data_IF_283233157545
#
_entry.id   IF_283233157545
#
_cell.length_a   1.000
_cell.length_b   1.000
_cell.length_c   1.000
_cell.angle_alpha   90.00
_cell.angle_beta   90.00
_cell.angle_gamma   90.00
#
_symmetry.space_group_name_H-M   'P 1'
#
loop_
_entity.id
_entity.type
_entity.pdbx_description
1 polymer ?
#
# COMPACT_ATOMS: atom_id res chain seq x y z
N UNK A 1 -20.90 -9.39 -13.32
CA UNK A 1 -21.69 -9.06 -14.05
C UNK A 1 -20.97 -8.03 -15.43
N UNK A 2 -20.51 -7.53 -15.22
CA UNK A 2 -20.12 -7.13 -16.51
C UNK A 2 -18.78 -7.75 -17.47
N UNK A 3 -17.76 -7.85 -16.60
CA UNK A 3 -16.50 -9.05 -17.38
C UNK A 3 -17.16 -10.57 -18.07
N UNK A 4 -18.33 -10.82 -17.65
CA UNK A 4 -18.74 -12.26 -17.67
C UNK A 4 -19.70 -12.27 -19.61
N UNK A 5 -20.63 -10.89 -18.78
CA UNK A 5 -20.92 -10.70 -19.98
C UNK A 5 -20.77 -9.52 -21.27
N UNK A 6 -19.24 -9.69 -21.36
CA UNK A 6 -18.56 -9.22 -22.20
C UNK A 6 -17.33 -10.46 -22.81
N UNK A 7 -17.14 -10.88 -22.10
CA UNK A 7 -16.22 -12.36 -22.40
C UNK A 7 -17.30 -13.34 -23.40
N UNK A 8 -18.83 -13.35 -22.53
CA UNK A 8 -19.78 -14.27 -23.75
C UNK A 8 -20.09 -13.54 -24.92
N UNK A 9 -20.18 -12.40 -24.85
CA UNK A 9 -20.39 -11.01 -25.98
C UNK A 9 -18.77 -11.33 -27.12
N UNK A 10 -17.76 -11.31 -26.58
CA UNK A 10 -16.46 -11.74 -27.44
C UNK A 10 -16.78 -13.37 -27.98
N UNK A 11 -17.18 -14.20 -27.01
CA UNK A 11 -17.02 -15.65 -27.64
C UNK A 11 -18.41 -15.73 -28.34
N UNK A 12 -19.12 -14.93 -28.67
CA UNK A 12 -20.29 -14.83 -29.62
C UNK A 12 -19.98 -14.15 -31.01
N UNK A 13 -19.24 -12.72 -30.50
CA UNK A 13 -18.79 -12.29 -31.81
C UNK A 13 -17.77 -12.68 -33.12
N UNK A 14 -16.95 -13.21 -32.33
CA UNK A 14 -15.89 -14.00 -33.17
C UNK A 14 -16.06 -15.70 -33.41
N UNK A 15 -17.31 -16.05 -33.29
CA UNK A 15 -17.29 -17.42 -33.52
C UNK A 15 -16.53 -18.26 -32.47
N UNK A 16 -15.87 -17.77 -31.51
CA UNK A 16 -14.66 -18.74 -30.62
C UNK A 16 -15.46 -19.84 -29.50
N UNK A 17 -16.68 -20.70 -29.88
CA UNK A 17 -17.59 -21.66 -29.69
C UNK A 17 -16.82 -22.55 -28.52
N UNK A 18 -15.99 -22.64 -28.84
CA UNK A 18 -14.38 -23.73 -28.35
C UNK A 18 -13.31 -23.44 -27.39
N UNK A 19 -13.41 -22.23 -27.16
CA UNK A 19 -11.84 -21.24 -26.94
C UNK A 19 -12.13 -21.28 -25.79
N UNK A 20 -11.22 -21.84 -24.84
CA UNK A 20 -10.34 -21.79 -24.28
C UNK A 20 -10.01 -20.87 -23.25
N UNK A 21 -10.84 -19.79 -21.99
CA UNK A 21 -10.65 -18.54 -21.66
C UNK A 21 -9.70 -18.53 -20.60
N UNK A 22 -8.65 -17.82 -20.36
CA UNK A 22 -7.67 -17.41 -19.20
C UNK A 22 -8.32 -16.68 -18.62
N UNK A 23 -7.81 -16.37 -17.14
CA UNK A 23 -7.82 -14.65 -16.69
C UNK A 23 -6.50 -14.74 -15.90
N UNK A 24 -5.75 -13.63 -16.34
CA UNK A 24 -4.67 -13.03 -15.74
C UNK A 24 -4.77 -11.56 -14.77
N UNK A 25 -4.25 -11.84 -13.95
CA UNK A 25 -4.17 -10.43 -12.99
C UNK A 25 -2.65 -10.19 -12.16
N UNK A 26 -1.99 -9.06 -12.76
CA UNK A 26 -0.42 -8.77 -11.95
C UNK A 26 -0.67 -7.08 -11.44
N UNK A 27 -0.12 -7.25 -10.18
CA UNK A 27 -0.02 -5.26 -9.64
C UNK A 27 1.63 -4.83 -10.60
N UNK A 28 1.25 -3.78 -10.99
CA UNK A 28 2.48 -3.12 -11.46
C UNK A 28 2.74 -1.59 -11.66
N UNK A 29 1.91 -1.25 -10.73
CA UNK A 29 2.20 -0.27 -10.28
C UNK A 29 0.81 0.47 -9.03
N UNK A 30 0.50 0.28 -8.86
CA UNK A 30 -0.94 0.39 -7.76
C UNK A 30 -1.77 -0.01 -7.23
N UNK A 31 -2.22 0.18 -5.77
CA UNK A 31 -3.00 -0.85 -5.50
C UNK A 31 -4.10 -0.66 -5.95
N UNK A 32 -4.72 -1.64 -6.75
CA UNK A 32 -5.47 -1.60 -7.69
C UNK A 32 -6.33 -3.24 -7.04
N UNK A 33 -7.80 -3.04 -7.82
CA UNK A 33 -8.55 -3.89 -7.52
C UNK A 33 -8.09 -5.13 -8.04
N UNK A 34 -7.80 -5.39 -9.34
CA UNK A 34 -7.35 -6.35 -10.42
C UNK A 34 -6.86 -7.62 -9.87
N UNK A 35 -6.12 -7.65 -9.05
CA UNK A 35 -5.49 -9.18 -8.10
C UNK A 35 -6.45 -10.19 -7.50
N UNK A 36 -7.62 -9.73 -6.97
CA UNK A 36 -8.64 -10.16 -6.57
C UNK A 36 -9.69 -10.80 -7.58
N UNK A 37 -9.79 -9.93 -8.98
CA UNK A 37 -11.00 -10.46 -9.53
C UNK A 37 -10.62 -11.75 -10.78
N UNK A 38 -9.71 -12.52 -10.63
CA UNK A 38 -8.94 -13.23 -11.94
C UNK A 38 -9.45 -14.31 -10.91
N UNK A 39 -9.19 -14.48 -9.74
CA UNK A 39 -9.41 -15.56 -9.11
C UNK A 39 -11.13 -15.95 -8.68
N UNK A 40 -11.71 -14.69 -8.19
CA UNK A 40 -13.34 -14.64 -7.80
C UNK A 40 -13.65 -14.64 -9.25
N UNK A 41 -13.66 -13.96 -10.68
CA UNK A 41 -14.15 -15.15 -12.18
C UNK A 41 -14.39 -15.89 -12.02
N UNK A 42 -12.93 -16.93 -11.52
CA UNK A 42 -12.85 -18.00 -11.58
C UNK A 42 -13.56 -19.18 -10.91
N UNK A 43 -13.87 -18.29 -9.59
CA UNK A 43 -14.66 -18.91 -8.63
C UNK A 43 -16.43 -18.85 -9.04
N UNK A 44 -17.00 -17.90 -9.26
CA UNK A 44 -18.39 -17.54 -9.68
C UNK A 44 -18.55 -17.71 -11.68
N UNK A 45 -17.78 -17.79 -12.24
CA UNK A 45 -17.91 -18.58 -13.49
C UNK A 45 -16.74 -19.42 -13.99
N UNK A 46 -17.22 -20.46 -13.47
CA UNK A 46 -16.37 -22.13 -13.63
C UNK A 46 -16.64 -22.53 -15.15
N UNK A 47 -17.79 -22.09 -15.67
CA UNK A 47 -18.28 -22.47 -17.18
C UNK A 47 -17.83 -21.22 -18.15
N UNK A 48 -16.76 -20.20 -17.57
CA UNK A 48 -16.65 -19.21 -18.88
C UNK A 48 -15.06 -19.32 -18.57
N UNK A 49 -14.32 -19.50 -17.21
CA UNK A 49 -13.21 -19.25 -17.37
C UNK A 49 -12.58 -20.65 -16.96
N UNK A 50 -11.33 -21.28 -17.54
CA UNK A 50 -11.25 -22.66 -17.49
C UNK A 50 -10.10 -22.40 -16.34
N UNK A 51 -9.40 -21.53 -15.96
CA UNK A 51 -8.45 -21.40 -14.94
C UNK A 51 -8.12 -19.66 -14.30
N UNK A 52 -7.44 -19.42 -13.88
CA UNK A 52 -6.98 -18.02 -13.32
C UNK A 52 -5.96 -17.91 -12.67
N UNK A 53 -4.58 -17.10 -13.12
CA UNK A 53 -3.32 -16.78 -12.81
C UNK A 53 -3.55 -15.63 -11.86
N UNK A 54 -3.99 -15.33 -10.46
CA UNK A 54 -3.74 -14.43 -9.65
C UNK A 54 -2.44 -14.26 -8.80
N UNK A 55 -1.55 -13.33 -9.84
CA UNK A 55 -0.25 -13.00 -8.97
C UNK A 55 -0.20 -11.73 -7.97
N UNK A 56 0.46 -12.39 -6.64
CA UNK A 56 0.44 -11.34 -5.34
C UNK A 56 -1.34 -10.71 -5.13
N UNK A 57 -1.81 -11.61 -5.31
CA UNK A 57 -3.84 -11.37 -4.96
C UNK A 57 -3.73 -11.90 -3.13
N UNK A 58 -3.91 -10.53 -2.85
CA UNK A 58 -4.45 -11.09 -0.85
C UNK A 58 -5.80 -11.03 -0.61
N UNK A 59 -6.16 -12.56 -0.79
CA UNK A 59 -7.16 -13.26 -1.27
C UNK A 59 -7.38 -13.78 0.25
N UNK A 60 -6.73 -13.35 1.46
CA UNK A 60 -6.49 -13.94 2.57
C UNK A 60 -6.99 -12.92 3.61
N UNK A 61 -6.96 -11.37 2.82
CA UNK A 61 -6.90 -10.30 3.91
C UNK A 61 -8.11 -9.73 4.61
N UNK A 62 -9.11 -11.10 4.22
CA UNK A 62 -10.80 -10.88 4.75
C UNK A 62 -11.26 -11.02 5.78
N UNK A 63 -11.60 -10.19 7.01
CA UNK A 63 -12.32 -11.15 7.59
C UNK A 63 -11.51 -12.01 9.02
N UNK A 64 -10.34 -11.07 9.29
CA UNK A 64 -9.13 -11.75 9.90
C UNK A 64 -8.91 -12.95 10.01
N UNK A 65 -8.96 -13.24 9.12
CA UNK A 65 -8.15 -14.31 8.44
C UNK A 65 -6.66 -14.51 8.38
N UNK A 66 -6.14 -13.35 8.23
CA UNK A 66 -4.63 -12.35 7.85
C UNK A 66 -4.30 -12.20 9.09
N UNK A 67 -3.32 -11.90 9.75
CA UNK A 67 -2.88 -10.90 10.70
C UNK A 67 -2.67 -9.82 10.11
N UNK A 68 -3.40 -8.64 10.89
CA UNK A 68 -3.68 -6.94 10.76
C UNK A 68 -2.06 -6.26 10.25
N UNK A 69 -1.08 -6.63 10.77
CA UNK A 69 0.47 -6.36 10.58
C UNK A 69 0.93 -6.84 9.85
N UNK A 70 0.48 -8.07 9.38
CA UNK A 70 1.55 -9.03 8.17
C UNK A 70 1.58 -8.22 7.18
N UNK A 71 1.29 -6.85 6.32
CA UNK A 71 1.90 -6.19 5.48
C UNK A 71 2.68 -5.57 6.02
N UNK A 72 3.14 -4.59 7.05
CA UNK A 72 3.98 -3.61 7.81
C UNK A 72 5.15 -4.72 8.18
N UNK A 73 4.91 -5.84 8.80
CA UNK A 73 5.56 -7.08 9.01
C UNK A 73 7.06 -7.40 8.39
N UNK A 74 5.84 -7.35 6.76
CA UNK A 74 6.92 -7.83 5.69
C UNK A 74 7.28 -6.76 4.81
N UNK A 75 7.45 -5.21 4.93
CA UNK A 75 8.00 -4.15 4.76
C UNK A 75 9.46 -4.37 5.49
N UNK A 76 8.55 -4.46 6.66
CA UNK A 76 9.51 -3.86 8.11
C UNK A 76 10.88 -5.12 7.90
N UNK A 77 10.41 -6.59 7.38
CA UNK A 77 11.73 -7.27 7.62
C UNK A 77 12.54 -7.31 6.32
N UNK A 78 11.83 -7.02 5.20
CA UNK A 78 12.46 -6.78 3.66
C UNK A 78 14.03 -5.52 4.07
N UNK A 79 13.60 -4.46 5.06
CA UNK A 79 14.46 -3.72 5.82
C UNK A 79 15.49 -4.06 6.42
N UNK A 80 15.10 -4.89 7.70
CA UNK A 80 15.63 -5.79 8.50
C UNK A 80 16.78 -6.87 7.83
N UNK A 81 16.66 -7.08 7.00
CA UNK A 81 17.34 -8.60 6.32
C UNK A 81 18.25 -7.61 5.64
N UNK A 82 17.90 -6.44 4.86
CA UNK A 82 19.02 -5.73 4.24
C UNK A 82 20.06 -4.92 4.58
N UNK A 83 19.57 -4.25 5.91
CA UNK A 83 20.50 -3.89 6.93
C UNK A 83 19.77 -3.60 8.21
N UNK A 84 20.16 -4.25 9.52
CA UNK A 84 19.62 -3.92 10.16
C UNK A 84 20.14 -2.60 11.27
N UNK A 85 21.30 -1.52 10.61
CA UNK A 85 21.37 -0.27 10.82
C UNK A 85 20.15 0.70 10.40
N UNK A 86 20.31 0.56 9.07
CA UNK A 86 19.34 0.79 8.18
C UNK A 86 18.08 1.18 8.91
N UNK A 87 17.52 -0.18 9.54
CA UNK A 87 16.20 -0.31 9.71
C UNK A 87 16.37 0.29 11.31
N UNK A 88 17.56 -0.21 12.20
CA UNK A 88 17.45 0.81 13.61
C UNK A 88 17.13 2.15 13.40
N UNK A 89 18.52 3.20 12.29
CA UNK A 89 17.85 4.42 12.03
C UNK A 89 16.37 5.45 11.91
N UNK A 90 16.16 3.79 11.09
CA UNK A 90 14.65 4.53 10.51
C UNK A 90 13.64 4.38 11.34
N UNK A 91 13.56 3.20 12.71
CA UNK A 91 12.82 3.71 13.96
C UNK A 91 13.59 4.67 14.64
N UNK A 92 14.65 5.05 14.94
CA UNK A 92 14.89 6.19 15.64
C UNK A 92 14.86 7.32 15.04
N UNK A 93 14.13 7.44 13.95
CA UNK A 93 14.20 8.52 13.15
C UNK A 93 12.37 8.73 13.17
N UNK A 94 11.64 8.22 13.37
CA UNK A 94 9.92 8.43 14.04
C UNK A 94 10.00 9.80 15.25
N UNK A 95 11.04 9.11 15.76
CA UNK A 95 11.43 10.24 17.61
C UNK A 95 11.97 11.32 17.75
N UNK A 96 12.87 11.20 16.53
CA UNK A 96 13.58 12.48 15.96
C UNK A 96 12.45 13.48 15.08
N UNK A 97 12.01 13.02 14.60
CA UNK A 97 11.08 13.94 13.45
C UNK A 97 9.86 14.38 14.69
N UNK A 98 9.28 13.59 15.40
CA UNK A 98 8.43 14.22 16.80
C UNK A 98 8.88 15.21 17.98
N UNK A 99 10.11 15.02 18.10
CA UNK A 99 11.24 15.68 18.87
C UNK A 99 11.28 17.40 18.11
N UNK A 100 11.76 16.90 17.16
CA UNK A 100 12.14 18.44 16.23
C UNK A 100 11.18 19.39 15.67
N UNK A 101 9.86 18.38 15.11
CA UNK A 101 8.25 19.02 15.17
C UNK A 101 7.59 19.95 16.37
N UNK A 102 8.10 19.86 18.29
CA UNK A 102 7.70 20.27 19.07
C UNK A 102 8.77 21.24 19.21
N UNK A 103 9.85 21.61 18.77
CA UNK A 103 10.33 22.86 18.70
C UNK A 103 9.96 23.94 18.60
N UNK A 104 10.07 25.33 18.72
CA UNK A 104 9.96 26.37 18.33
C UNK A 104 10.54 26.80 16.80
N UNK A 105 9.58 26.81 15.72
CA UNK A 105 10.33 26.58 14.29
C UNK A 105 10.31 25.34 14.02
N UNK A 106 10.19 23.95 14.84
CA UNK A 106 10.49 22.80 14.60
C UNK A 106 10.13 22.22 12.98
N UNK A 107 8.30 22.56 12.93
CA UNK A 107 7.97 21.92 10.96
C UNK A 107 8.71 23.22 10.48
N UNK A 108 9.20 24.36 10.42
CA UNK A 108 9.67 24.80 9.56
C UNK A 108 11.52 24.18 9.27
N UNK A 109 12.01 24.11 10.32
CA UNK A 109 13.15 23.63 10.38
C UNK A 109 13.47 21.88 9.88
N UNK A 110 12.21 21.39 9.79
CA UNK A 110 11.79 19.75 9.10
C UNK A 110 11.80 20.05 7.50
N UNK A 111 10.90 20.89 7.12
CA UNK A 111 10.41 21.64 6.02
C UNK A 111 11.90 21.88 5.05
N UNK A 112 13.03 22.91 5.46
CA UNK A 112 13.92 22.88 5.01
C UNK A 112 15.12 21.51 4.99
N UNK A 113 14.90 20.62 6.28
CA UNK A 113 15.98 19.76 6.14
C UNK A 113 15.57 18.51 5.14
N UNK A 114 14.31 18.52 4.78
CA UNK A 114 14.06 17.46 3.74
C UNK A 114 13.58 18.19 2.48
N UNK A 115 13.51 19.17 2.01
CA UNK A 115 13.45 20.32 1.29
C UNK A 115 11.63 20.15 0.77
N UNK A 116 11.33 20.85 1.32
CA UNK A 116 9.45 20.27 1.08
C UNK A 116 9.05 21.89 0.51
N UNK A 117 8.36 21.42 -0.42
CA UNK A 117 7.88 22.45 -1.71
C UNK A 117 7.37 23.47 -0.55
N UNK A 118 6.08 23.54 0.25
CA UNK A 118 5.24 23.80 1.30
C UNK A 118 5.90 23.92 2.60
N UNK A 119 5.68 24.78 3.41
CA UNK A 119 5.75 24.80 4.91
C UNK A 119 4.91 23.40 5.28
N UNK A 120 5.98 22.78 6.43
CA UNK A 120 4.80 21.49 7.22
C UNK A 120 4.02 22.16 8.25
N UNK A 121 2.67 22.41 7.92
CA UNK A 121 1.50 22.14 8.83
C UNK A 121 1.59 21.10 10.36
N UNK A 122 1.91 19.88 9.88
CA UNK A 122 2.06 19.13 10.66
C UNK A 122 3.39 17.70 10.76
N UNK A 123 3.99 17.59 11.49
CA UNK A 123 4.64 16.17 11.44
C UNK A 123 4.40 15.21 10.44
N UNK A 124 3.16 14.91 10.55
CA UNK A 124 2.34 13.47 10.06
C UNK A 124 2.84 13.15 8.38
N UNK A 125 2.40 14.61 8.02
CA UNK A 125 2.66 14.98 6.38
C UNK A 125 4.30 14.29 5.99
N UNK A 126 5.17 14.12 6.86
CA UNK A 126 6.54 14.11 6.99
C UNK A 126 6.69 12.29 6.63
N UNK A 127 5.58 12.31 8.06
CA UNK A 127 6.11 10.72 8.78
C UNK A 127 4.92 10.00 7.51
N UNK A 128 3.41 10.29 7.01
CA UNK A 128 3.21 9.46 5.67
C UNK A 128 3.61 9.07 4.77
N UNK A 129 4.41 10.24 4.54
CA UNK A 129 5.32 10.39 3.09
C UNK A 129 6.53 9.56 3.25
N UNK A 130 7.17 9.42 4.49
CA UNK A 130 8.39 8.76 4.42
C UNK A 130 7.37 6.80 4.76
N UNK A 131 6.38 6.60 5.35
CA UNK A 131 6.09 5.91 5.37
C UNK A 131 5.61 4.86 4.34
N UNK A 132 4.63 5.98 3.35
CA UNK A 132 4.41 5.44 2.08
C UNK A 132 5.91 5.42 1.46
N UNK A 133 6.81 5.93 0.97
CA UNK A 133 8.20 5.68 0.46
C UNK A 133 8.75 4.08 0.78
N UNK A 134 8.77 4.13 2.08
CA UNK A 134 9.55 3.06 2.72
C UNK A 134 8.01 1.34 2.05
N UNK A 135 7.23 1.49 2.54
CA UNK A 135 5.93 0.58 1.81
C UNK A 135 5.80 0.33 0.03
N UNK A 136 6.11 1.47 -0.46
CA UNK A 136 6.54 1.32 -1.72
C UNK A 136 7.79 0.61 -2.17
N UNK A 137 8.69 1.10 -1.75
CA UNK A 137 10.06 0.52 -2.11
C UNK A 137 9.89 -1.20 -1.63
N UNK A 138 9.33 -1.48 -0.90
CA UNK A 138 9.22 -2.98 -0.67
C UNK A 138 8.50 -3.61 -1.54
N UNK A 139 7.26 -3.34 -1.98
CA UNK A 139 6.36 -3.16 -2.96
C UNK A 139 6.94 -3.46 -4.49
N UNK A 140 7.55 -2.53 -4.95
CA UNK A 140 7.49 -2.29 -6.19
C UNK A 140 8.72 -2.62 -6.52
N UNK A 141 9.51 -3.29 -6.17
CA UNK A 141 11.33 -3.76 -6.30
C UNK A 141 10.97 -4.38 -7.81
N UNK A 142 11.50 -3.13 -8.61
CA UNK A 142 12.08 -3.36 -9.67
C UNK A 142 13.57 -4.28 -9.95
N UNK A 143 12.94 -5.56 -11.04
CA UNK A 143 14.31 -6.36 -11.06
C UNK A 143 15.91 -5.74 -11.79
N UNK A 144 15.51 -4.27 -12.02
CA UNK A 144 16.89 -3.68 -12.07
C UNK A 144 17.09 -3.26 -10.95
N UNK A 145 16.54 -2.68 -10.17
CA UNK A 145 16.71 -2.24 -8.82
C UNK A 145 16.34 -2.39 -7.67
N UNK A 146 17.01 -3.27 -6.72
CA UNK A 146 16.44 -3.44 -5.22
C UNK A 146 16.34 -2.34 -4.51
N UNK A 147 15.56 -1.26 -4.51
CA UNK A 147 15.60 -0.21 -4.14
C UNK A 147 14.86 -0.05 -2.33
N UNK A 148 15.09 -1.04 -1.69
CA UNK A 148 15.23 -1.07 -0.20
C UNK A 148 16.95 -1.04 0.01
N UNK A 149 17.68 -1.69 -0.96
CA UNK A 149 19.00 -1.64 -0.45
C UNK A 149 19.41 -0.43 -0.80
N UNK A 150 19.08 0.13 -1.93
CA UNK A 150 19.37 1.91 -2.49
C UNK A 150 19.12 2.60 -1.31
N UNK A 151 18.09 2.56 -0.26
CA UNK A 151 17.67 3.14 0.49
C UNK A 151 18.48 3.15 1.72
N UNK A 152 18.81 1.75 2.08
CA UNK A 152 19.63 1.53 2.87
C UNK A 152 21.10 1.69 2.81
N UNK A 153 21.74 1.27 1.72
CA UNK A 153 23.25 1.53 1.49
C UNK A 153 23.56 3.75 1.77
N UNK A 154 21.95 4.24 0.98
CA UNK A 154 22.40 5.30 1.31
C UNK A 154 22.14 6.18 2.56
N UNK A 155 21.49 5.55 3.58
CA UNK A 155 21.50 6.01 5.12
C UNK A 155 22.76 5.12 5.93
N UNK A 156 22.90 4.15 5.67
CA UNK A 156 24.46 3.46 6.49
C UNK A 156 25.76 4.53 6.12
N UNK A 157 25.65 5.13 4.77
CA UNK A 157 26.80 5.65 4.21
C UNK A 157 26.72 6.71 4.06
N UNK A 158 25.33 7.60 4.77
CA UNK A 158 25.77 8.64 5.74
C UNK A 158 25.77 8.77 7.19
N UNK A 159 25.88 7.66 7.91
CA UNK A 159 26.03 7.65 9.43
C UNK A 159 26.84 8.98 10.15
N UNK A 160 28.33 8.52 9.75
CA UNK A 160 29.39 9.20 10.42
C UNK A 160 29.08 10.69 9.54
N UNK A 161 28.28 11.18 8.75
CA UNK A 161 28.44 12.48 7.65
C UNK A 161 27.10 13.87 8.67
N UNK A 162 26.32 12.63 8.99
CA UNK A 162 24.99 13.92 9.31
C UNK A 162 24.40 13.15 10.47
N UNK A 163 23.22 13.94 10.63
CA UNK A 163 22.21 13.72 11.65
C UNK A 163 21.59 12.55 11.18
N UNK A 164 20.84 11.81 11.87
CA UNK A 164 20.05 10.68 11.55
C UNK A 164 19.07 11.74 10.97
N UNK A 165 18.11 12.57 10.99
CA UNK A 165 17.54 13.39 10.14
C UNK A 165 18.33 13.32 8.75
N UNK A 166 19.14 13.54 8.47
CA UNK A 166 20.13 14.03 7.71
C UNK A 166 20.42 12.55 7.00
N UNK A 167 20.54 11.76 7.22
CA UNK A 167 20.67 9.81 7.10
C UNK A 167 18.84 9.88 6.65
N UNK A 168 17.99 9.85 6.77
CA UNK A 168 16.53 9.52 6.62
C UNK A 168 17.14 10.37 4.61
N UNK A 169 17.56 11.31 4.87
CA UNK A 169 17.20 12.50 3.92
C UNK A 169 17.57 12.15 2.53
N UNK A 170 19.07 11.27 2.49
CA UNK A 170 19.72 10.50 1.87
C UNK A 170 19.10 9.35 1.48
N UNK A 171 18.29 8.72 1.98
CA UNK A 171 17.28 7.47 1.74
C UNK A 171 16.25 8.09 0.82
N UNK A 172 16.03 9.09 1.05
CA UNK A 172 14.55 10.02 0.67
C UNK A 172 15.44 10.06 -0.86
N UNK A 173 16.62 10.50 -1.08
CA UNK A 173 17.20 10.91 -2.62
C UNK A 173 16.97 9.60 -3.34
N UNK A 174 17.61 8.65 -2.65
CA UNK A 174 18.16 6.86 -3.50
C UNK A 174 16.85 6.34 -3.51
N UNK A 175 15.57 7.04 -3.07
CA UNK A 175 14.41 6.01 -3.16
C UNK A 175 14.02 6.35 -4.65
N UNK A 176 14.48 7.44 -5.32
CA UNK A 176 13.97 8.09 -6.82
C UNK A 176 13.81 9.04 -7.12
N UNK A 177 14.42 10.23 -6.22
CA UNK A 177 14.02 11.25 -5.91
C UNK A 177 15.33 12.56 -5.97
N UNK A 178 16.15 12.18 -7.06
CA UNK A 178 17.63 12.74 -6.69
C UNK A 178 17.36 13.65 -7.67
N UNK A 179 16.50 13.84 -8.63
CA UNK A 179 15.98 14.84 -9.58
C UNK A 179 15.30 16.09 -9.42
N UNK A 180 14.63 16.14 -7.99
CA UNK A 180 13.60 16.86 -7.44
C UNK A 180 14.22 18.30 -6.99
N UNK A 181 13.83 18.95 -7.56
CA UNK A 181 13.88 20.68 -6.35
C UNK A 181 13.85 20.95 -5.37
N UNK A 182 11.86 19.99 -4.69
CA UNK A 182 11.40 19.83 -3.67
C UNK A 182 10.22 18.96 -3.42
N UNK A 183 9.89 18.14 -2.39
CA UNK A 183 8.87 17.33 -1.99
C UNK A 183 7.56 17.78 -1.94
N UNK A 184 6.53 17.51 -2.67
CA UNK A 184 5.27 17.81 -2.02
C UNK A 184 4.63 16.91 -1.33
N UNK A 185 4.34 17.53 -0.01
CA UNK A 185 3.80 16.28 1.25
C UNK A 185 2.48 16.47 1.13
N UNK A 186 2.27 17.68 1.52
CA UNK A 186 0.66 18.41 1.39
C UNK A 186 0.05 18.32 0.09
N UNK A 187 -0.85 17.45 -0.13
CA UNK A 187 -1.66 17.64 -1.47
C UNK A 187 -2.65 19.13 -0.49
N UNK A 188 -3.04 19.72 -1.53
CA UNK A 188 -3.66 21.04 -1.35
C UNK A 188 -5.29 20.42 -1.37
N UNK A 189 -6.18 20.94 -1.23
CA UNK A 189 -7.15 20.27 -1.36
C UNK A 189 -8.08 20.90 -2.95
N UNK A 190 -6.80 20.11 -3.93
CA UNK A 190 -7.60 20.23 -5.28
C UNK A 190 -7.77 18.52 -5.74
N UNK A 191 -8.92 19.14 -6.75
CA UNK A 191 -9.62 17.54 -7.14
C UNK A 191 -9.18 16.83 -8.32
N UNK A 192 -7.76 16.27 -7.94
CA UNK A 192 -6.52 15.89 -8.32
C UNK A 192 -6.54 14.58 -7.92
N UNK A 193 -7.30 14.05 -7.29
CA UNK A 193 -7.54 12.38 -7.44
C UNK A 193 -8.14 11.98 -8.53
N UNK A 194 -7.29 10.93 -9.18
CA UNK A 194 -7.57 10.42 -10.50
C UNK A 194 -9.60 9.53 -9.92
N UNK A 195 -9.66 9.20 -11.04
CA UNK A 195 -11.29 8.42 -10.81
C UNK A 195 -10.81 7.06 -10.65
N UNK A 196 -9.78 6.67 -10.74
CA UNK A 196 -8.72 5.12 -9.96
C UNK A 196 -8.81 5.26 -8.50
N UNK A 197 -8.16 6.40 -8.27
CA UNK A 197 -7.74 6.78 -6.94
C UNK A 197 -9.51 6.58 -5.54
N UNK A 198 -10.19 7.91 -6.67
CA UNK A 198 -11.71 7.90 -6.07
C UNK A 198 -12.19 6.60 -6.07
N UNK A 199 -12.43 5.54 -7.21
CA UNK A 199 -13.26 4.44 -7.29
C UNK A 199 -12.48 2.90 -6.07
N UNK A 200 -10.98 3.34 -5.84
CA UNK A 200 -10.49 2.62 -5.24
C UNK A 200 -10.59 2.49 -3.72
N UNK A 201 -10.93 3.94 -3.72
CA UNK A 201 -11.04 4.01 -2.11
C UNK A 201 -12.56 4.15 -1.89
N UNK A 202 -13.72 4.43 -2.54
CA UNK A 202 -14.86 3.46 -2.25
C UNK A 202 -15.04 2.26 -1.95
N UNK A 203 -14.11 1.78 -3.19
CA UNK A 203 -14.51 0.13 -3.30
C UNK A 203 -14.04 -0.45 -1.58
N UNK A 204 -12.77 0.23 -1.46
CA UNK A 204 -12.77 -0.44 0.35
C UNK A 204 -13.38 0.11 1.21
N UNK A 205 -13.99 1.04 0.64
CA UNK A 205 -15.08 1.67 1.86
C UNK A 205 -16.02 0.96 2.02
N UNK A 206 -16.51 0.04 1.18
CA UNK A 206 -18.09 -0.47 0.62
C UNK A 206 -17.75 -2.48 1.14
N UNK A 207 -16.48 -2.90 -0.14
CA UNK A 207 -16.48 -4.21 -0.19
C UNK A 207 -15.91 -4.94 -0.04
N UNK A 208 -14.57 -3.94 -0.06
CA UNK A 208 -13.02 -4.29 -0.38
C UNK A 208 -12.67 -3.89 1.41
N UNK A 209 -12.96 -4.16 2.02
CA UNK A 209 -12.72 -4.04 3.49
C UNK A 209 -11.22 -4.69 3.92
N UNK A 210 -10.16 -4.18 4.05
CA UNK A 210 -8.88 -4.88 4.31
C UNK A 210 -8.28 -4.09 5.40
N UNK A 211 -8.49 -5.28 6.69
CA UNK A 211 -7.93 -4.40 8.14
C UNK A 211 -6.46 -4.35 8.22
N UNK A 212 -5.88 -3.61 7.29
CA UNK A 212 -4.49 -3.31 7.27
C UNK A 212 -3.96 -2.51 8.89
N UNK A 213 -3.20 -2.79 9.39
CA UNK A 213 -2.51 -1.91 10.37
C UNK A 213 -1.23 -2.20 11.13
N UNK A 214 -0.45 -1.37 12.23
CA UNK A 214 0.37 -1.58 11.93
C UNK A 214 0.67 -1.53 13.93
N UNK A 215 1.18 -3.07 14.47
CA UNK A 215 1.40 -3.33 15.94
C UNK A 215 2.57 -2.92 16.28
N UNK A 216 2.60 -3.14 17.75
CA UNK A 216 3.42 -2.25 18.51
C UNK A 216 4.68 -2.73 18.41
N UNK A 217 4.66 -4.43 18.29
CA UNK A 217 6.12 -5.09 18.51
C UNK A 217 7.15 -4.94 17.01
N UNK A 218 8.43 -4.96 17.31
CA UNK A 218 9.60 -5.14 16.23
C UNK A 218 9.26 -4.40 14.69
N UNK A 219 8.25 -3.64 14.62
CA UNK A 219 8.07 -2.78 13.60
C UNK A 219 8.93 -1.26 12.93
N UNK A 220 9.33 -1.55 11.90
CA UNK A 220 10.22 -0.30 11.57
C UNK A 220 9.26 0.83 11.48
N UNK A 221 8.07 0.81 11.20
CA UNK A 221 6.82 2.12 11.21
C UNK A 221 6.37 2.36 13.20
N UNK A 222 5.47 2.97 12.92
CA UNK A 222 5.09 3.77 14.43
C UNK A 222 3.54 2.82 14.34
N UNK A 223 3.18 2.49 15.91
CA UNK A 223 2.07 1.85 15.79
C UNK A 223 0.63 2.76 15.47
N UNK A 224 -0.25 1.77 14.64
CA UNK A 224 -0.95 2.69 13.65
C UNK A 224 -1.89 1.45 13.93
N UNK A 225 -2.61 0.63 14.71
CA UNK A 225 -3.61 -0.26 14.72
C UNK A 225 -4.82 -0.30 14.01
N UNK A 226 -5.08 -0.81 13.21
CA UNK A 226 -6.64 -1.08 12.38
C UNK A 226 -7.72 -0.95 12.95
N UNK A 227 -8.83 0.63 13.41
CA UNK A 227 -9.86 0.60 13.87
C UNK A 227 -11.12 0.09 13.06
N UNK A 228 -11.83 -0.25 13.05
CA UNK A 228 -13.07 -0.42 12.47
C UNK A 228 -14.32 0.59 12.68
N UNK A 229 -14.25 1.20 13.99
CA UNK A 229 -14.74 2.23 14.01
C UNK A 229 -14.32 3.63 13.27
N UNK A 230 -13.47 3.90 13.32
CA UNK A 230 -12.32 4.97 13.04
C UNK A 230 -12.83 5.05 11.24
N UNK A 231 -12.88 3.68 11.05
CA UNK A 231 -12.55 3.29 9.15
C UNK A 231 -14.41 3.36 9.00
N UNK A 232 -15.20 2.73 9.82
CA UNK A 232 -16.75 2.99 9.14
C UNK A 232 -17.35 4.75 9.38
N UNK A 233 -16.75 5.62 10.54
CA UNK A 233 -16.82 6.95 10.13
C UNK A 233 -16.10 7.91 9.06
N UNK A 234 -15.22 7.63 8.65
CA UNK A 234 -14.53 8.10 7.42
C UNK A 234 -15.17 7.54 6.18
N UNK A 235 -15.95 5.84 6.41
CA UNK A 235 -16.01 5.49 5.50
C UNK A 235 -17.58 6.62 5.13
N UNK A 236 -18.55 6.58 6.32
CA UNK A 236 -19.80 7.10 5.98
C UNK A 236 -19.37 9.29 5.83
N UNK A 237 -18.15 9.46 6.47
CA UNK A 237 -18.11 10.94 5.67
C UNK A 237 -17.60 11.57 4.68
N UNK A 238 -16.90 10.39 3.75
CA UNK A 238 -16.38 10.51 2.32
C UNK A 238 -17.29 10.58 1.28
N UNK A 239 -17.84 8.85 1.69
CA UNK A 239 -19.22 8.65 0.66
C UNK A 239 -20.50 8.29 1.23
N UNK A 240 -20.66 8.35 2.21
CA UNK A 240 -22.49 7.93 2.87
C UNK A 240 -22.40 6.72 2.43
N UNK A 241 -21.29 5.74 2.78
CA UNK A 241 -21.14 4.43 3.05
C UNK A 241 -21.02 3.59 4.11
N UNK A 242 -21.47 2.79 4.51
CA UNK A 242 -21.03 1.58 5.60
C UNK A 242 -20.27 0.45 5.39
N UNK A 243 -18.97 0.33 5.30
CA UNK A 243 -18.17 -0.75 5.58
C UNK A 243 -18.98 -2.37 5.57
N UNK A 244 -18.87 -3.28 4.58
CA UNK A 244 -19.44 -4.57 4.72
C UNK A 244 -18.16 -5.48 5.05
N UNK A 245 -17.62 -5.66 6.33
CA UNK A 245 -16.17 -6.49 6.30
C UNK A 245 -16.67 -7.85 6.03
N UNK A 246 -17.50 -8.71 6.13
CA UNK A 246 -17.98 -9.94 5.49
C UNK A 246 -18.55 -10.26 4.30
N UNK A 247 -18.88 -9.05 3.41
CA UNK A 247 -19.61 -8.94 2.31
C UNK A 247 -18.41 -10.52 1.55
N UNK A 248 -17.27 -9.92 0.89
CA UNK A 248 -15.92 -10.81 0.21
C UNK A 248 -15.70 -12.50 0.49
N UNK A 249 -16.24 -12.11 1.76
CA UNK A 249 -15.90 -13.72 2.55
C UNK A 249 -17.15 -14.64 2.30
N UNK A 250 -18.43 -13.91 2.73
CA UNK A 250 -19.73 -14.36 2.21
C UNK A 250 -20.05 -14.64 1.17
N UNK A 251 -19.45 -13.70 -0.16
CA UNK A 251 -19.90 -13.99 -1.63
C UNK A 251 -19.09 -14.47 -2.19
N UNK A 252 -17.42 -14.66 -2.30
CA UNK A 252 -16.64 -15.05 -2.81
C UNK A 252 -15.87 -16.42 -1.99
N UNK A 253 -16.30 -16.92 -1.14
CA UNK A 253 -15.84 -17.89 -0.07
C UNK A 253 -14.64 -17.49 0.59
N UNK A 254 -14.29 -18.15 1.54
CA UNK A 254 -13.44 -17.94 2.67
C UNK A 254 -12.86 -19.57 3.19
N UNK A 255 -11.54 -19.39 4.21
CA UNK A 255 -11.16 -20.75 4.52
C UNK A 255 -12.05 -21.00 5.08
N UNK A 256 -13.07 -22.58 4.73
CA UNK A 256 -13.75 -23.14 5.54
C UNK A 256 -14.85 -23.37 4.51
N UNK A 257 -15.48 -23.05 3.25
CA UNK A 257 -16.57 -22.73 2.32
C UNK A 257 -16.29 -24.51 1.39
N UNK A 258 -15.08 -25.19 1.50
CA UNK A 258 -15.45 -26.20 0.56
C UNK A 258 -15.14 -26.04 -1.02
N UNK A 259 -15.37 -25.12 -0.79
CA UNK A 259 -14.71 -24.32 -2.31
C UNK A 259 -13.16 -23.49 -2.13
N UNK A 260 -12.26 -25.23 -2.41
CA UNK A 260 -10.70 -24.73 -2.13
C UNK A 260 -10.11 -23.74 -3.09
N UNK A 261 -9.98 -22.89 -3.16
CA UNK A 261 -8.84 -22.03 -3.52
C UNK A 261 -7.56 -22.78 -3.64
N UNK A 262 -7.24 -23.72 -4.28
CA UNK A 262 -5.92 -24.54 -4.32
C UNK A 262 -4.96 -23.41 -5.13
#
# INVERSE_FOLDING_TARGET
MAFSILSIHINSCFFFKQSKVWNFSEDKSSPTPNHVLASWFRLKYPHIALGALASSAPILYFDGIAPQHGYYYVVTKDFKDTSESCYNTIRESWNVIDRVAKEPNGLSILSKRFKTCKKLSTSSYLKNYLSSMYSDSAQYISPIKNTVKLICDAIDGAANKTDVLGQIFEGVLASGSKNQSCFELERNNEPSESESSTGWAWQTCSEIVLPIGVDEDDSLFQPSPFNMTDFIDECKKRYGVVPQPHWVTTYYGGPGTGEYIR
#
